data_IF_745874341794
#
_entry.id   IF_745874341794
#
_cell.length_a   1.000
_cell.length_b   1.000
_cell.length_c   1.000
_cell.angle_alpha   90.00
_cell.angle_beta   90.00
_cell.angle_gamma   90.00
#
_symmetry.space_group_name_H-M   'P 1'
#
loop_
_entity.id
_entity.type
_entity.pdbx_description
1 polymer ?
#
# COMPACT_ATOMS: atom_id res chain seq x y z
N UNK A 1 14.62 -14.47 15.57
CA UNK A 1 13.71 -14.35 16.74
C UNK A 1 12.73 -13.88 15.75
N UNK A 2 11.29 -13.97 15.33
CA UNK A 2 10.40 -13.46 14.36
C UNK A 2 9.61 -12.72 15.29
N UNK A 3 8.92 -11.52 14.99
CA UNK A 3 7.76 -10.91 15.31
C UNK A 3 7.07 -10.81 14.55
N UNK A 4 5.22 -11.26 14.74
CA UNK A 4 3.91 -10.89 13.92
C UNK A 4 3.20 -9.90 14.85
N UNK A 5 2.95 -8.72 14.21
CA UNK A 5 2.33 -7.55 15.02
C UNK A 5 0.95 -7.20 13.93
N UNK A 6 -0.44 -7.26 14.78
CA UNK A 6 -1.66 -6.89 14.26
C UNK A 6 -1.99 -5.77 15.22
N UNK A 7 -3.14 -4.94 14.77
CA UNK A 7 -3.75 -4.25 15.79
C UNK A 7 -4.56 -5.48 16.93
N UNK A 8 -4.59 -4.77 18.01
CA UNK A 8 -5.84 -5.65 19.29
C UNK A 8 -6.61 -5.72 18.43
N UNK A 9 -7.79 -4.95 18.02
CA UNK A 9 -8.78 -4.97 18.17
C UNK A 9 -9.11 -4.87 16.07
N UNK A 10 -9.90 -5.27 15.36
CA UNK A 10 -10.29 -5.88 13.39
C UNK A 10 -11.68 -6.02 13.90
N UNK A 11 -12.06 -4.83 13.51
CA UNK A 11 -13.80 -4.57 13.45
C UNK A 11 -13.84 -4.71 11.87
N UNK A 12 -15.03 -5.42 11.12
CA UNK A 12 -15.06 -5.47 9.72
C UNK A 12 -16.53 -5.57 9.26
N UNK A 13 -16.87 -5.43 8.20
CA UNK A 13 -18.17 -5.75 7.30
C UNK A 13 -19.37 -4.51 7.31
N UNK A 14 -20.37 -4.16 6.63
CA UNK A 14 -21.16 -3.03 6.74
C UNK A 14 -21.56 -2.39 8.34
N UNK A 15 -21.41 -1.45 8.20
CA UNK A 15 -21.07 -0.69 9.11
C UNK A 15 -20.62 -0.61 10.03
N UNK A 16 -19.06 -1.29 10.07
CA UNK A 16 -18.32 -1.45 11.22
C UNK A 16 -17.98 0.11 11.75
N UNK A 17 -17.53 1.28 11.19
CA UNK A 17 -17.22 2.23 11.24
C UNK A 17 -18.17 2.80 12.58
N UNK A 18 -19.37 2.46 12.84
CA UNK A 18 -20.12 2.74 13.89
C UNK A 18 -19.51 2.11 15.66
N UNK A 19 -18.75 1.08 15.45
CA UNK A 19 -18.51 0.73 16.81
C UNK A 19 -17.19 2.14 17.34
N UNK A 20 -16.62 2.97 16.27
CA UNK A 20 -15.92 3.73 16.76
C UNK A 20 -16.59 4.62 18.01
N UNK A 21 -18.07 4.80 18.35
CA UNK A 21 -18.46 5.00 19.51
C UNK A 21 -18.23 4.29 21.07
N UNK A 22 -18.06 3.00 20.67
CA UNK A 22 -17.69 2.12 22.14
C UNK A 22 -16.30 1.98 22.59
N UNK A 23 -15.59 2.84 22.03
CA UNK A 23 -14.31 3.49 22.49
C UNK A 23 -14.36 3.84 23.64
N UNK A 24 -13.35 4.28 24.05
CA UNK A 24 -13.37 4.43 25.85
C UNK A 24 -11.71 5.37 26.28
N UNK A 25 -12.56 6.89 25.85
CA UNK A 25 -11.97 8.22 26.26
C UNK A 25 -12.88 9.19 25.94
N UNK A 26 -12.26 10.56 26.04
CA UNK A 26 -12.57 11.78 26.26
C UNK A 26 -12.51 12.54 25.33
N UNK A 27 -11.26 12.36 24.45
CA UNK A 27 -10.84 13.41 23.57
C UNK A 27 -10.32 13.08 22.21
N UNK A 28 -11.19 13.23 20.90
CA UNK A 28 -11.03 11.89 19.86
C UNK A 28 -10.20 13.21 18.90
N UNK A 29 -9.61 13.30 18.24
CA UNK A 29 -8.85 13.85 16.68
C UNK A 29 -9.37 13.25 16.06
N UNK A 30 -10.34 13.50 14.35
CA UNK A 30 -10.25 13.21 13.13
C UNK A 30 -9.27 13.45 12.71
N UNK A 31 -8.66 12.99 11.88
CA UNK A 31 -7.42 13.16 10.51
C UNK A 31 -8.38 12.76 9.28
N UNK A 32 -8.21 13.52 8.47
CA UNK A 32 -9.04 13.05 7.19
C UNK A 32 -8.51 13.91 5.88
N UNK A 33 -8.06 13.33 5.06
CA UNK A 33 -7.85 13.42 3.55
C UNK A 33 -8.97 14.13 2.33
N UNK A 34 -8.75 14.71 1.66
CA UNK A 34 -9.31 15.09 0.99
C UNK A 34 -10.90 15.85 1.06
N UNK A 35 -11.49 15.48 -0.03
CA UNK A 35 -13.23 15.63 0.35
C UNK A 35 -14.38 14.23 0.46
N UNK A 36 -13.87 13.17 0.00
CA UNK A 36 -14.53 12.28 -0.25
C UNK A 36 -15.28 11.52 0.63
N UNK A 37 -14.70 11.21 2.43
CA UNK A 37 -15.64 10.87 3.29
C UNK A 37 -16.42 11.76 4.06
N UNK A 38 -16.07 13.05 3.43
CA UNK A 38 -17.13 14.23 4.05
C UNK A 38 -18.53 14.10 3.11
N UNK A 39 -18.01 13.77 1.62
CA UNK A 39 -19.31 13.90 0.84
C UNK A 39 -19.72 12.96 0.49
N UNK A 40 -19.52 11.37 1.17
CA UNK A 40 -19.97 10.38 1.81
C UNK A 40 -20.72 10.37 2.86
N UNK A 41 -20.80 11.24 3.64
CA UNK A 41 -21.46 11.53 5.11
C UNK A 41 -20.74 10.59 6.35
N UNK A 42 -19.58 9.94 5.73
CA UNK A 42 -18.70 8.75 6.64
C UNK A 42 -18.26 9.54 7.42
N UNK A 43 -17.46 10.69 7.56
CA UNK A 43 -16.90 11.40 8.15
C UNK A 43 -17.76 12.23 9.43
N UNK A 44 -19.49 12.60 9.02
CA UNK A 44 -20.10 13.32 9.69
C UNK A 44 -20.56 11.79 10.77
N UNK A 45 -20.86 10.46 10.11
CA UNK A 45 -21.17 9.13 10.91
C UNK A 45 -20.29 9.15 12.34
N UNK A 46 -18.78 9.23 11.41
CA UNK A 46 -17.80 8.72 12.80
C UNK A 46 -18.00 9.91 13.81
N UNK A 47 -17.64 11.34 13.58
CA UNK A 47 -18.13 12.70 14.59
C UNK A 47 -19.20 11.97 15.29
N UNK A 48 -20.34 12.23 14.79
CA UNK A 48 -21.68 11.56 15.26
C UNK A 48 -21.41 10.25 16.95
N UNK A 49 -20.94 9.46 16.21
CA UNK A 49 -20.82 8.14 17.02
C UNK A 49 -19.95 8.44 17.70
N UNK A 50 -18.61 9.40 17.69
CA UNK A 50 -18.09 9.57 19.04
C UNK A 50 -18.46 10.74 19.97
N UNK A 51 -19.12 11.25 19.95
CA UNK A 51 -20.29 12.69 19.85
C UNK A 51 -21.00 11.90 21.00
N UNK A 52 -21.65 10.46 20.33
CA UNK A 52 -22.79 9.90 21.23
C UNK A 52 -22.11 9.12 22.24
N UNK A 53 -20.74 8.95 22.10
CA UNK A 53 -19.74 7.98 22.94
C UNK A 53 -19.25 8.38 24.38
N UNK A 54 -19.65 10.13 24.64
CA UNK A 54 -19.17 10.67 24.85
C UNK A 54 -17.75 11.67 24.98
N UNK A 55 -17.52 11.57 23.82
CA UNK A 55 -15.82 11.86 23.12
C UNK A 55 -16.40 13.68 22.95
N UNK A 56 -14.94 14.42 23.67
CA UNK A 56 -14.99 15.62 23.04
C UNK A 56 -14.78 15.50 21.57
N UNK A 57 -14.70 15.93 20.67
CA UNK A 57 -13.78 16.10 19.15
C UNK A 57 -13.42 17.06 18.38
N UNK A 58 -12.53 17.43 17.91
CA UNK A 58 -11.77 17.92 16.78
C UNK A 58 -11.30 17.12 15.64
N UNK A 59 -11.44 18.48 14.54
CA UNK A 59 -11.30 17.89 13.42
C UNK A 59 -9.93 18.39 12.68
N UNK A 60 -9.35 17.71 11.97
CA UNK A 60 -7.97 18.05 11.28
C UNK A 60 -8.12 17.03 9.79
N UNK A 61 -8.91 17.96 8.75
CA UNK A 61 -8.92 17.87 7.35
C UNK A 61 -7.62 18.29 6.22
N UNK A 62 -7.99 17.76 5.31
CA UNK A 62 -7.58 18.12 4.12
C UNK A 62 -6.00 18.21 3.75
N UNK A 63 -5.67 16.63 4.54
CA UNK A 63 -4.34 15.96 5.05
C UNK A 63 -4.31 15.69 2.76
N UNK A 64 -3.11 15.90 1.93
CA UNK A 64 -2.61 16.19 0.46
C UNK A 64 -3.16 14.55 -0.03
N UNK A 65 -3.21 14.45 -0.64
CA UNK A 65 -2.51 12.78 -1.42
C UNK A 65 -0.67 12.97 -1.63
N UNK A 66 -0.02 11.57 -0.80
CA UNK A 66 1.60 11.74 -0.54
C UNK A 66 1.90 12.79 0.69
N UNK A 67 1.39 13.04 1.61
CA UNK A 67 1.44 13.75 2.61
C UNK A 67 2.60 14.53 3.12
N UNK A 68 3.14 15.38 3.15
CA UNK A 68 4.22 16.31 3.06
C UNK A 68 4.67 15.86 5.00
N UNK A 69 6.00 16.31 5.35
CA UNK A 69 6.38 16.96 6.32
C UNK A 69 5.73 18.20 7.08
N UNK A 70 5.41 18.97 6.54
CA UNK A 70 4.70 20.23 6.63
C UNK A 70 3.19 19.90 7.17
N UNK A 71 2.84 18.97 6.74
CA UNK A 71 1.11 18.29 6.83
C UNK A 71 1.23 17.86 8.18
N UNK A 72 2.32 17.07 8.57
CA UNK A 72 2.42 16.17 9.21
C UNK A 72 2.79 16.56 10.88
N UNK A 73 3.88 17.75 10.87
CA UNK A 73 4.37 18.80 11.74
C UNK A 73 2.83 19.83 12.29
N UNK A 74 2.02 19.94 11.16
CA UNK A 74 0.91 20.86 11.54
C UNK A 74 -0.43 19.84 12.59
N UNK A 75 -0.22 18.84 12.11
CA UNK A 75 -1.16 17.88 12.66
C UNK A 75 -1.05 17.60 14.07
N UNK A 76 0.21 17.23 14.27
CA UNK A 76 1.00 17.19 15.73
C UNK A 76 1.19 18.07 16.48
N UNK A 77 0.83 20.10 16.14
CA UNK A 77 0.72 21.20 16.71
C UNK A 77 -0.75 20.94 17.16
N UNK A 78 -1.53 20.54 15.98
CA UNK A 78 -3.11 20.52 16.77
C UNK A 78 -3.28 19.63 17.48
N UNK A 79 -2.80 18.40 17.82
CA UNK A 79 -2.51 17.11 18.48
C UNK A 79 -2.60 18.12 20.34
N UNK A 80 -1.15 18.52 19.77
CA UNK A 80 -0.63 19.44 21.35
C UNK A 80 -1.60 20.18 22.08
N UNK A 81 -2.34 20.86 21.14
CA UNK A 81 -3.53 21.92 21.26
C UNK A 81 -4.87 21.69 22.39
N UNK A 82 -4.74 19.91 21.77
CA UNK A 82 -6.37 19.72 21.64
C UNK A 82 -6.33 18.53 22.65
N UNK A 83 -4.88 17.65 22.74
CA UNK A 83 -4.36 17.00 23.71
C UNK A 83 -5.89 15.76 23.79
N UNK A 84 -5.58 14.97 22.99
CA UNK A 84 -6.64 13.98 22.34
C UNK A 84 -6.11 12.76 23.42
N UNK A 85 -6.75 11.99 23.49
CA UNK A 85 -6.53 10.46 24.02
C UNK A 85 -7.07 9.26 22.83
N UNK A 86 -7.41 9.76 21.99
CA UNK A 86 -7.64 8.81 20.33
C UNK A 86 -7.21 9.47 19.19
N UNK A 87 -6.89 9.16 18.68
CA UNK A 87 -6.68 9.82 17.11
C UNK A 87 -7.35 8.99 16.07
N UNK A 88 -8.38 9.26 15.41
CA UNK A 88 -9.10 8.63 14.28
C UNK A 88 -8.80 8.96 13.30
N UNK A 89 -8.17 7.96 11.58
CA UNK A 89 -7.39 8.26 11.00
C UNK A 89 -8.87 7.73 9.95
N UNK A 90 -9.04 8.43 9.12
CA UNK A 90 -10.24 7.83 8.16
C UNK A 90 -10.04 8.23 6.67
N UNK A 91 -9.88 7.34 5.68
CA UNK A 91 -9.65 7.34 4.25
C UNK A 91 -8.85 6.51 4.00
N UNK A 92 -8.26 6.85 2.43
CA UNK A 92 -7.08 6.09 1.96
C UNK A 92 -5.50 5.81 2.76
N UNK A 93 -4.89 5.25 2.24
CA UNK A 93 -3.81 5.64 2.79
C UNK A 93 -2.92 6.82 3.23
N UNK A 94 -3.12 7.56 2.64
CA UNK A 94 -2.60 9.74 2.88
C UNK A 94 -2.90 9.98 4.40
N UNK A 95 -4.60 9.68 4.58
CA UNK A 95 -4.82 10.27 5.58
C UNK A 95 -4.33 9.50 6.97
N UNK A 96 -4.48 8.09 6.66
CA UNK A 96 -3.71 7.16 7.88
C UNK A 96 -2.34 7.69 7.99
N UNK A 97 -1.35 7.20 7.21
CA UNK A 97 -0.13 7.34 7.07
C UNK A 97 0.36 8.96 7.96
N UNK A 98 0.03 10.34 7.42
CA UNK A 98 0.16 11.34 8.12
C UNK A 98 -0.58 11.34 9.53
N UNK A 99 -1.46 10.88 10.29
CA UNK A 99 -2.28 10.74 11.38
C UNK A 99 -0.88 9.66 12.35
N UNK A 100 -0.48 8.92 11.58
CA UNK A 100 0.72 7.70 12.41
C UNK A 100 1.96 8.57 12.12
N UNK A 101 2.28 9.36 11.30
CA UNK A 101 3.60 10.47 11.95
C UNK A 101 3.07 11.42 12.50
N UNK A 102 2.27 11.86 12.75
CA UNK A 102 1.40 13.05 13.75
C UNK A 102 1.46 12.20 15.03
N UNK A 103 1.18 11.19 15.31
CA UNK A 103 1.33 10.73 16.29
C UNK A 103 2.35 10.92 17.39
N UNK A 104 3.24 10.31 16.68
CA UNK A 104 4.84 10.07 17.02
C UNK A 104 5.13 11.57 17.62
N UNK A 105 5.07 12.69 16.78
CA UNK A 105 5.52 13.96 17.07
C UNK A 105 4.47 14.60 18.17
N UNK A 106 3.47 14.05 18.29
CA UNK A 106 2.46 14.28 19.32
C UNK A 106 2.88 14.12 20.77
N UNK A 107 3.41 12.63 20.78
CA UNK A 107 4.03 12.35 21.65
C UNK A 107 5.05 12.73 22.15
N UNK A 108 6.45 12.51 21.22
CA UNK A 108 7.02 13.28 21.31
C UNK A 108 7.76 14.69 20.79
N UNK A 109 7.26 15.61 20.81
CA UNK A 109 7.72 17.07 20.43
C UNK A 109 9.27 17.11 19.67
N UNK A 110 10.14 16.46 20.55
CA UNK A 110 11.72 16.99 20.61
C UNK A 110 12.02 15.87 20.00
N UNK A 111 11.41 15.13 18.57
CA UNK A 111 11.57 13.89 17.87
C UNK A 111 12.34 14.96 16.69
N UNK A 112 13.11 13.94 15.75
CA UNK A 112 13.31 14.67 14.38
C UNK A 112 12.72 14.03 13.00
N UNK A 113 12.47 14.38 12.29
CA UNK A 113 11.93 13.60 11.07
C UNK A 113 13.30 12.64 10.57
N UNK A 114 14.33 13.26 10.53
CA UNK A 114 15.63 12.60 10.16
C UNK A 114 15.58 11.18 11.37
N UNK A 115 15.62 11.28 12.69
CA UNK A 115 15.74 10.21 13.74
C UNK A 115 14.46 8.80 13.15
N UNK A 116 13.40 8.98 12.19
CA UNK A 116 11.88 8.71 12.43
C UNK A 116 12.64 7.68 11.21
N UNK A 117 13.12 8.47 10.21
CA UNK A 117 13.30 7.87 8.86
C UNK A 117 14.21 6.46 8.67
N UNK A 118 14.59 6.24 10.27
CA UNK A 118 15.63 5.00 10.27
C UNK A 118 14.03 4.12 10.79
N UNK A 119 14.45 3.23 10.16
CA UNK A 119 13.48 1.50 10.43
C UNK A 119 13.67 1.14 11.62
N UNK A 120 12.30 1.36 12.43
CA UNK A 120 12.77 0.42 13.72
C UNK A 120 13.05 1.01 15.10
N UNK A 121 13.28 2.63 14.87
CA UNK A 121 13.99 3.95 15.29
C UNK A 121 12.93 4.65 16.31
N UNK A 122 11.41 4.40 16.26
CA UNK A 122 10.60 5.02 17.08
C UNK A 122 10.69 4.56 18.60
N UNK A 123 10.06 5.81 19.08
CA UNK A 123 10.12 5.93 20.49
C UNK A 123 8.72 4.70 20.82
N UNK A 124 8.46 4.17 22.06
CA UNK A 124 7.52 3.40 22.69
C UNK A 124 6.14 4.60 22.69
N UNK A 125 5.00 4.22 21.56
CA UNK A 125 3.69 5.56 21.67
C UNK A 125 3.06 4.76 22.93
N UNK A 126 1.75 5.43 22.67
CA UNK A 126 0.70 4.80 23.45
C UNK A 126 0.54 5.54 25.12
N UNK A 127 1.71 7.04 25.04
CA UNK A 127 2.08 7.67 26.23
C UNK A 127 0.79 8.69 26.60
N UNK A 128 0.35 9.44 25.52
CA UNK A 128 -1.19 10.28 25.62
C UNK A 128 -2.13 9.96 25.04
N UNK A 129 -1.61 9.13 23.39
CA UNK A 129 -3.45 8.70 23.25
C UNK A 129 -2.89 6.98 22.51
N UNK A 130 -4.48 6.58 22.05
CA UNK A 130 -4.72 5.41 21.19
C UNK A 130 -4.41 5.76 19.78
N UNK A 131 -4.66 4.71 18.96
CA UNK A 131 -4.89 5.03 17.44
C UNK A 131 -6.01 3.94 17.09
N UNK A 132 -7.04 5.04 16.03
CA UNK A 132 -7.95 3.82 15.39
C UNK A 132 -7.49 4.67 13.86
N UNK A 133 -7.88 3.50 12.67
CA UNK A 133 -7.83 3.58 11.39
C UNK A 133 -9.06 3.16 10.97
N UNK A 134 -9.88 3.64 9.79
CA UNK A 134 -10.45 3.29 9.41
C UNK A 134 -10.29 3.47 7.60
N UNK A 135 -10.60 2.38 6.78
CA UNK A 135 -9.94 2.51 6.18
C UNK A 135 -11.02 2.46 4.55
N UNK A 136 -10.66 3.59 4.01
CA UNK A 136 -11.88 3.88 2.74
C UNK A 136 -11.06 3.48 1.55
N UNK A 137 -10.07 2.84 1.21
CA UNK A 137 -9.49 2.13 -0.06
C UNK A 137 -8.89 0.23 -0.03
N UNK A 138 -9.37 0.32 -0.99
CA UNK A 138 -8.90 -1.39 -0.69
C UNK A 138 -7.43 -1.86 -1.53
N UNK A 139 -6.12 -1.31 -0.89
CA UNK A 139 -5.37 -1.71 -1.47
C UNK A 139 -3.80 -1.54 -0.36
N UNK A 140 -3.85 -0.14 0.10
CA UNK A 140 -2.69 0.25 1.09
C UNK A 140 -2.50 -0.62 2.51
N UNK A 141 -3.94 -1.35 2.91
CA UNK A 141 -3.63 -1.30 4.32
C UNK A 141 -3.48 -1.03 5.58
N UNK A 142 -3.06 0.57 5.00
CA UNK A 142 -2.59 0.94 6.29
C UNK A 142 -2.94 1.15 7.23
N UNK A 143 -4.40 0.68 7.45
CA UNK A 143 -5.05 0.49 8.77
C UNK A 143 -4.61 -0.86 9.93
N UNK A 144 -3.83 -2.04 9.56
CA UNK A 144 -3.21 -2.68 10.16
C UNK A 144 -2.34 -2.71 10.06
N UNK A 145 -0.70 -2.02 9.06
CA UNK A 145 0.19 -1.92 9.41
C UNK A 145 1.15 -1.23 10.06
N UNK A 146 2.62 -1.53 10.44
CA UNK A 146 3.75 -1.15 10.83
C UNK A 146 4.33 0.33 10.07
N UNK A 147 3.60 0.39 9.29
CA UNK A 147 4.57 1.85 7.65
C UNK A 147 3.69 2.89 7.85
N UNK A 148 3.98 3.92 7.34
CA UNK A 148 3.79 4.98 7.09
C UNK A 148 4.39 5.67 6.25
N UNK A 149 3.92 6.64 4.66
CA UNK A 149 4.96 6.53 3.88
C UNK A 149 4.63 8.64 4.02
N UNK A 150 5.80 9.13 4.15
CA UNK A 150 5.77 10.67 4.32
C UNK A 150 6.69 11.49 2.84
N UNK A 151 6.19 12.37 2.57
CA UNK A 151 7.20 13.01 0.96
C UNK A 151 7.64 14.44 1.79
N UNK A 152 8.85 14.11 1.40
CA UNK A 152 9.77 15.50 1.72
C UNK A 152 9.59 16.11 0.74
N UNK A 153 9.04 17.12 0.31
CA UNK A 153 8.71 17.76 -1.16
C UNK A 153 9.96 18.61 -1.61
N UNK A 154 10.76 18.54 -0.05
CA UNK A 154 12.27 19.73 -0.33
C UNK A 154 13.15 19.05 -0.55
N UNK A 155 13.42 17.63 -0.74
CA UNK A 155 14.23 17.12 -1.36
C UNK A 155 14.01 15.85 -2.40
N UNK A 156 12.32 15.88 -2.85
CA UNK A 156 11.81 15.28 -3.57
C UNK A 156 11.64 13.73 -3.13
N UNK A 157 11.94 13.08 -2.27
CA UNK A 157 11.66 11.59 -1.60
C UNK A 157 10.45 11.88 -0.67
N UNK A 158 10.05 10.06 -1.29
CA UNK A 158 9.31 9.50 -0.20
C UNK A 158 9.80 8.24 1.01
N UNK A 159 9.68 8.72 2.11
CA UNK A 159 10.30 8.15 3.10
C UNK A 159 8.84 6.90 3.37
N UNK A 160 9.58 5.59 3.61
CA UNK A 160 8.57 4.67 4.04
C UNK A 160 8.86 4.70 5.61
N UNK A 161 8.66 5.20 6.31
CA UNK A 161 8.77 4.90 7.79
C UNK A 161 8.14 3.94 7.97
N UNK A 162 9.05 3.02 9.19
CA UNK A 162 8.51 1.58 9.17
C UNK A 162 8.87 1.06 11.11
N UNK A 163 7.99 1.33 11.79
CA UNK A 163 8.13 1.07 13.08
C UNK A 163 6.74 -0.33 13.68
N UNK A 164 6.68 -0.98 14.26
CA UNK A 164 5.90 -1.82 14.70
C UNK A 164 4.95 -1.24 16.27
N UNK A 165 5.70 0.22 16.71
CA UNK A 165 5.28 0.97 17.43
C UNK A 165 3.98 1.77 16.89
N UNK A 166 3.54 2.32 15.20
CA UNK A 166 2.82 2.89 14.83
C UNK A 166 1.80 1.88 14.09
N UNK A 167 1.40 0.79 14.33
CA UNK A 167 0.56 -0.33 14.24
C UNK A 167 -0.90 0.05 14.91
N UNK A 168 -1.86 0.36 14.25
CA UNK A 168 -2.97 1.09 14.61
C UNK A 168 -3.53 -0.17 16.28
N UNK A 169 -4.21 0.68 16.67
CA UNK A 169 -4.82 -0.05 18.56
C UNK A 169 -5.88 -1.08 17.87
N UNK A 170 -7.03 0.01 16.66
CA UNK A 170 -8.06 -0.32 16.09
C UNK A 170 -8.02 -0.58 14.69
N UNK A 171 -8.53 -1.19 13.87
CA UNK A 171 -8.59 -1.10 12.31
C UNK A 171 -10.23 -1.08 12.40
N UNK A 172 -10.63 -0.57 10.98
CA UNK A 172 -12.07 -0.73 10.87
C UNK A 172 -12.05 -0.75 9.42
N UNK A 173 -12.79 -1.93 8.95
CA UNK A 173 -12.67 -2.35 7.43
C UNK A 173 -14.30 -2.38 6.84
N UNK A 174 -14.73 -1.42 7.16
CA UNK A 174 -16.12 -1.22 6.53
C UNK A 174 -15.95 -0.95 4.90
N UNK A 175 -16.51 -1.68 4.52
CA UNK A 175 -16.91 -1.38 2.84
C UNK A 175 -17.65 -0.46 2.36
N UNK A 176 -18.64 -0.30 2.89
CA UNK A 176 -19.42 1.02 2.19
C UNK A 176 -18.60 1.77 1.76
N UNK A 177 -17.17 2.25 2.51
CA UNK A 177 -16.57 3.83 2.20
C UNK A 177 -15.78 3.27 1.17
N UNK A 178 -15.75 2.53 0.38
CA UNK A 178 -15.52 1.50 -0.75
C UNK A 178 -16.56 1.39 -1.83
N UNK A 179 -18.01 1.56 -1.94
CA UNK A 179 -19.00 1.66 -2.41
C UNK A 179 -18.73 2.23 -3.60
N UNK A 180 -18.69 3.65 -3.62
CA UNK A 180 -18.54 4.68 -4.17
C UNK A 180 -17.08 5.26 -4.91
N UNK A 181 -16.01 4.25 -4.81
CA UNK A 181 -14.36 4.47 -5.69
C UNK A 181 -14.61 4.27 -6.75
N UNK A 182 -13.82 5.08 -7.14
CA UNK A 182 -13.68 4.94 -8.71
C UNK A 182 -12.89 4.17 -9.20
N UNK A 183 -13.23 3.01 -10.59
CA UNK A 183 -12.88 2.35 -10.97
C UNK A 183 -11.31 1.97 -11.11
N UNK A 184 -11.11 3.19 -11.67
CA UNK A 184 -9.64 3.22 -11.66
C UNK A 184 -9.30 2.94 -10.55
N UNK A 185 -9.14 3.70 -9.73
CA UNK A 185 -8.77 3.90 -8.43
C UNK A 185 -8.56 2.18 -7.58
N UNK A 186 -9.67 1.20 -8.20
CA UNK A 186 -10.06 -0.03 -7.55
C UNK A 186 -9.46 -1.23 -8.62
N UNK A 187 -8.93 -0.48 -9.61
CA UNK A 187 -7.84 -1.11 -10.27
C UNK A 187 -6.42 -1.37 -9.62
N UNK A 188 -5.92 0.08 -9.53
CA UNK A 188 -4.80 0.35 -8.62
C UNK A 188 -4.35 -0.04 -7.74
N UNK A 189 -5.34 -0.22 -6.55
CA UNK A 189 -5.20 -0.15 -5.32
C UNK A 189 -5.40 -2.27 -5.18
N UNK A 190 -6.40 -2.40 -5.85
CA UNK A 190 -6.31 -3.73 -6.03
C UNK A 190 -4.87 -4.47 -6.36
N UNK A 191 -4.47 -4.18 -7.55
CA UNK A 191 -3.59 -5.01 -8.17
C UNK A 191 -2.28 -4.21 -7.04
N UNK A 192 -1.87 -3.36 -6.30
CA UNK A 192 -1.03 -3.09 -4.90
C UNK A 192 -1.43 -4.24 -3.79
N UNK A 193 -2.48 -4.32 -3.87
CA UNK A 193 -2.90 -5.46 -2.78
C UNK A 193 -2.46 -7.01 -3.38
N UNK A 194 -2.50 -7.30 -4.63
CA UNK A 194 -1.83 -8.21 -4.93
C UNK A 194 -0.13 -8.69 -5.08
N UNK A 195 -0.05 -7.14 -5.17
CA UNK A 195 1.34 -7.47 -4.88
C UNK A 195 2.19 -7.15 -3.30
N UNK A 196 1.42 -6.67 -2.60
CA UNK A 196 1.67 -7.43 -1.31
C UNK A 196 2.02 -8.70 -0.68
N UNK A 197 0.77 -9.35 -1.41
CA UNK A 197 0.80 -10.48 -0.72
C UNK A 197 1.92 -11.34 -2.05
N UNK A 198 2.16 -10.99 -2.74
CA UNK A 198 3.28 -12.11 -3.74
C UNK A 198 4.25 -11.33 -3.46
N UNK A 199 4.63 -10.69 -2.71
CA UNK A 199 6.24 -9.87 -2.31
C UNK A 199 6.46 -10.69 -1.00
N UNK A 200 5.48 -10.16 0.01
CA UNK A 200 4.98 -11.00 1.48
C UNK A 200 5.44 -12.12 1.30
N UNK A 201 4.97 -13.31 0.52
CA UNK A 201 5.07 -14.66 0.31
C UNK A 201 6.16 -14.94 -0.05
N UNK A 202 7.20 -14.30 -1.01
CA UNK A 202 8.20 -14.52 -1.35
C UNK A 202 9.66 -14.26 -0.55
N UNK A 203 9.25 -13.23 0.44
CA UNK A 203 10.29 -12.60 1.22
C UNK A 203 10.83 -13.70 2.01
N UNK A 204 12.42 -13.33 1.83
CA UNK A 204 13.26 -13.68 3.29
C UNK A 204 12.48 -13.31 4.92
N UNK A 205 11.58 -12.54 4.99
CA UNK A 205 11.28 -12.53 6.67
C UNK A 205 9.90 -13.34 6.09
N UNK A 206 9.28 -14.05 5.11
CA UNK A 206 8.27 -15.14 5.39
C UNK A 206 8.40 -15.68 6.36
N UNK A 207 7.02 -15.97 6.64
CA UNK A 207 6.37 -16.92 7.87
C UNK A 207 5.71 -18.33 8.06
N UNK A 208 4.97 -18.92 8.64
CA UNK A 208 3.90 -19.86 8.27
C UNK A 208 2.48 -18.33 8.94
N UNK A 209 2.98 -17.94 9.50
CA UNK A 209 1.72 -16.69 9.89
C UNK A 209 1.63 -15.24 8.66
N UNK A 210 2.66 -15.07 7.92
CA UNK A 210 2.33 -14.22 6.89
C UNK A 210 2.08 -14.94 5.61
N UNK A 211 2.39 -16.14 5.15
CA UNK A 211 2.40 -17.49 4.90
C UNK A 211 0.94 -17.89 4.36
N UNK A 212 0.12 -17.95 5.35
CA UNK A 212 -1.52 -17.73 5.45
C UNK A 212 -2.39 -16.87 5.36
N UNK A 213 -1.75 -15.55 5.57
CA UNK A 213 -2.56 -14.50 5.36
C UNK A 213 -2.27 -14.02 3.35
N UNK A 214 -0.69 -14.21 3.29
CA UNK A 214 -0.90 -13.83 1.88
C UNK A 214 -1.14 -14.96 0.55
N UNK A 215 -1.23 -16.58 1.03
CA UNK A 215 -2.02 -16.97 0.33
C UNK A 215 -3.30 -17.18 0.13
N UNK A 216 -4.06 -16.45 1.00
CA UNK A 216 -5.28 -16.32 1.09
C UNK A 216 -6.09 -14.88 0.80
N UNK A 217 -4.60 -14.27 0.53
CA UNK A 217 -5.13 -12.44 -0.17
C UNK A 217 -5.17 -12.68 -1.44
N UNK A 218 -3.85 -13.68 -2.09
CA UNK A 218 -3.87 -13.76 -3.68
C UNK A 218 -4.71 -14.44 -4.26
N UNK A 219 -5.67 -15.33 -3.05
CA UNK A 219 -6.63 -16.30 -4.12
C UNK A 219 -7.69 -15.05 -4.04
N UNK A 220 -8.46 -14.40 -3.39
CA UNK A 220 -9.31 -13.62 -2.97
C UNK A 220 -9.12 -12.24 -4.01
N UNK A 221 -8.41 -11.94 -4.20
CA UNK A 221 -7.80 -10.57 -5.08
C UNK A 221 -8.17 -10.97 -6.93
N UNK A 222 -7.49 -12.28 -6.99
CA UNK A 222 -7.45 -12.71 -8.55
C UNK A 222 -8.72 -12.79 -8.78
N UNK A 223 -10.14 -13.65 -8.13
CA UNK A 223 -11.03 -13.78 -7.93
C UNK A 223 -12.17 -12.46 -8.03
N UNK A 224 -11.74 -11.55 -7.04
CA UNK A 224 -12.83 -10.46 -7.08
C UNK A 224 -12.86 -9.49 -7.63
N UNK A 225 -11.00 -8.87 -7.53
CA UNK A 225 -10.73 -7.62 -8.02
C UNK A 225 -11.48 -7.62 -9.64
N UNK A 226 -11.58 -8.10 -10.63
CA UNK A 226 -12.72 -8.14 -11.66
C UNK A 226 -13.69 -7.73 -11.32
N UNK A 227 -14.34 -8.09 -10.72
CA UNK A 227 -15.97 -7.90 -10.06
C UNK A 227 -16.63 -6.54 -9.63
N UNK A 228 -14.96 -6.40 -8.50
CA UNK A 228 -14.91 -5.18 -7.46
C UNK A 228 -14.27 -3.98 -8.53
N UNK A 229 -13.65 -3.66 -9.83
CA UNK A 229 -13.53 -3.24 -10.40
C UNK A 229 -14.87 -2.53 -11.41
N UNK A 230 -15.81 -3.55 -11.92
CA UNK A 230 -16.91 -3.86 -12.50
C UNK A 230 -17.93 -2.86 -11.46
N UNK A 231 -17.81 -3.01 -10.10
CA UNK A 231 -18.85 -1.45 -9.34
C UNK A 231 -19.65 -2.78 -8.44
N UNK A 232 -19.35 -4.14 -8.72
CA UNK A 232 -20.29 -5.06 -7.81
C UNK A 232 -19.75 -5.17 -6.19
N UNK A 233 -20.97 -4.54 -5.40
CA UNK A 233 -20.96 -4.51 -3.75
C UNK A 233 -20.09 -5.86 -2.73
N UNK A 234 -20.96 -6.64 -3.47
CA UNK A 234 -20.00 -7.96 -3.23
C UNK A 234 -18.33 -8.03 -2.56
N UNK A 235 -17.86 -7.63 -4.12
CA UNK A 235 -16.63 -8.28 -4.93
C UNK A 235 -15.96 -7.10 -4.12
N UNK A 236 -16.96 -5.37 -3.89
CA UNK A 236 -16.40 -4.56 -2.94
C UNK A 236 -15.88 -4.65 -1.90
N UNK A 237 -16.86 -5.70 -1.16
CA UNK A 237 -16.51 -6.08 0.73
C UNK A 237 -15.40 -7.56 0.61
N UNK A 238 -15.30 -8.31 -0.57
CA UNK A 238 -14.21 -9.00 -0.75
C UNK A 238 -12.99 -8.45 -0.87
N UNK A 239 -12.78 -7.46 -1.96
CA UNK A 239 -11.74 -7.26 -1.89
C UNK A 239 -11.14 -5.76 -0.46
N UNK A 240 -11.96 -5.49 0.33
CA UNK A 240 -12.27 -4.56 1.08
C UNK A 240 -11.60 -5.84 2.51
N UNK A 241 -11.39 -6.54 2.65
CA UNK A 241 -11.21 -7.65 3.26
C UNK A 241 -10.16 -8.03 2.97
N UNK A 242 -9.89 -8.42 1.70
CA UNK A 242 -8.33 -8.70 1.05
C UNK A 242 -7.26 -8.12 1.29
N UNK A 243 -7.89 -6.74 0.94
CA UNK A 243 -6.58 -5.62 1.06
C UNK A 243 -5.85 -6.20 2.46
N UNK A 244 -6.63 -5.68 3.70
CA UNK A 244 -6.42 -6.16 5.16
C UNK A 244 -6.16 -6.66 5.71
N UNK A 245 -6.27 -8.19 5.00
CA UNK A 245 -5.52 -9.98 5.00
C UNK A 245 -3.73 -9.42 4.13
N UNK A 246 -3.94 -8.61 3.04
CA UNK A 246 -2.58 -8.97 2.22
C UNK A 246 -1.88 -7.68 3.68
N UNK A 247 -2.60 -6.90 4.39
CA UNK A 247 -1.90 -5.93 4.83
C UNK A 247 -1.55 -6.91 6.32
N UNK A 248 -2.02 -7.76 6.65
CA UNK A 248 -1.21 -8.43 8.00
C UNK A 248 0.17 -9.12 7.40
N UNK A 249 -0.34 -9.92 6.14
CA UNK A 249 1.32 -10.74 5.66
C UNK A 249 1.90 -9.39 5.51
N UNK A 250 1.86 -8.40 4.78
CA UNK A 250 3.25 -7.88 4.15
C UNK A 250 3.47 -7.15 5.65
N UNK A 251 2.88 -6.43 6.69
CA UNK A 251 3.04 -6.15 7.61
C UNK A 251 4.41 -6.46 8.61
N UNK A 252 4.58 -7.83 8.54
CA UNK A 252 5.50 -8.91 9.16
C UNK A 252 5.96 -9.33 8.21
N UNK A 253 5.87 -9.64 6.78
CA UNK A 253 6.64 -10.36 5.67
C UNK A 253 7.50 -9.57 5.05
N UNK A 254 7.28 -8.42 5.21
CA UNK A 254 7.80 -7.40 4.72
C UNK A 254 7.58 -7.33 2.78
N UNK A 255 8.09 -6.36 2.23
CA UNK A 255 8.12 -6.61 0.43
C UNK A 255 9.75 -6.34 -0.04
N UNK A 256 9.82 -6.33 -1.51
CA UNK A 256 10.41 -6.86 -2.18
C UNK A 256 11.07 -5.70 -3.17
N UNK A 257 11.49 -6.18 -4.40
CA UNK A 257 11.91 -5.01 -5.58
C UNK A 257 10.40 -4.62 -6.52
N UNK A 258 9.64 -5.43 -5.97
CA UNK A 258 8.26 -4.65 -6.83
C UNK A 258 8.03 -2.84 -6.39
N UNK A 259 8.10 -3.12 -4.66
CA UNK A 259 7.96 -2.13 -4.41
C UNK A 259 9.02 -1.33 -4.40
N UNK A 260 9.92 -1.61 -4.11
CA UNK A 260 11.98 -0.69 -4.35
C UNK A 260 11.78 0.00 -5.80
N UNK A 261 11.07 -0.62 -7.15
CA UNK A 261 11.15 0.29 -8.29
C UNK A 261 9.83 1.54 -8.33
N UNK A 262 8.63 0.51 -7.85
CA UNK A 262 7.41 1.24 -7.89
C UNK A 262 7.57 3.02 -6.60
N UNK A 263 8.39 2.64 -5.78
CA UNK A 263 8.61 4.09 -4.77
C UNK A 263 9.52 5.02 -5.80
N UNK A 264 10.77 4.72 -6.65
CA UNK A 264 11.31 5.27 -7.19
C UNK A 264 11.01 5.68 -8.60
N UNK A 265 10.09 5.22 -9.28
CA UNK A 265 9.69 5.56 -10.59
C UNK A 265 8.37 6.46 -9.90
N UNK A 266 7.70 6.47 -9.30
CA UNK A 266 6.26 7.53 -9.12
C UNK A 266 6.67 8.58 -9.54
N UNK A 267 7.63 9.47 -9.09
CA UNK A 267 8.13 11.19 -9.12
C UNK A 267 8.80 11.44 -9.65
N UNK A 268 9.55 9.91 -10.40
CA UNK A 268 11.01 10.47 -11.36
C UNK A 268 10.74 11.21 -12.57
N UNK A 269 9.39 11.45 -13.08
CA UNK A 269 9.54 11.82 -14.36
C UNK A 269 8.66 13.38 -14.17
N UNK A 270 9.44 14.05 -15.57
CA UNK A 270 8.97 15.53 -15.72
C UNK A 270 7.32 15.64 -15.77
N UNK A 271 6.53 15.30 -16.96
CA UNK A 271 5.64 15.04 -17.43
C UNK A 271 4.87 14.62 -16.47
N UNK A 272 4.23 13.90 -15.45
CA UNK A 272 3.86 13.32 -14.90
C UNK A 272 4.09 12.49 -13.98
N UNK A 273 3.39 11.55 -12.64
CA UNK A 273 3.71 10.83 -11.97
C UNK A 273 2.74 8.94 -12.16
N UNK A 274 3.87 8.43 -12.10
CA UNK A 274 3.09 6.46 -12.13
C UNK A 274 2.76 6.61 -10.74
N UNK A 275 1.20 6.31 -11.20
CA UNK A 275 0.76 6.22 -10.05
C UNK A 275 1.35 4.57 -9.45
N UNK A 276 1.31 4.42 -8.06
CA UNK A 276 2.17 3.30 -7.36
C UNK A 276 1.43 2.25 -7.78
N UNK A 277 0.06 1.78 -7.32
CA UNK A 277 -0.27 0.57 -7.75
C UNK A 277 -0.54 0.48 -9.31
N UNK A 278 0.23 0.99 -10.18
CA UNK A 278 -0.08 0.87 -11.88
C UNK A 278 1.42 0.76 -11.70
N UNK A 279 2.30 1.09 -11.03
CA UNK A 279 4.00 0.40 -11.29
C UNK A 279 3.54 -0.86 -10.87
N UNK A 280 3.21 -1.27 -9.73
CA UNK A 280 3.58 -2.18 -8.85
C UNK A 280 3.09 -3.42 -10.06
N UNK A 281 1.53 -3.01 -10.42
CA UNK A 281 1.22 -4.04 -11.69
C UNK A 281 2.36 -4.26 -13.08
N UNK A 282 2.64 -3.26 -13.57
CA UNK A 282 3.34 -3.25 -14.54
C UNK A 282 4.82 -4.36 -14.48
N UNK A 283 5.35 -4.01 -13.07
CA UNK A 283 6.44 -4.22 -12.80
C UNK A 283 6.51 -5.99 -12.41
N UNK A 284 5.12 -6.32 -11.21
CA UNK A 284 5.27 -7.59 -11.08
C UNK A 284 5.44 -8.51 -11.52
N UNK A 285 4.77 -8.69 -12.62
CA UNK A 285 5.29 -10.55 -13.89
C UNK A 285 6.69 -10.01 -14.18
N UNK A 286 7.63 -8.97 -14.00
CA UNK A 286 8.57 -9.02 -14.24
C UNK A 286 9.59 -9.10 -13.36
N UNK A 287 9.02 -8.91 -12.08
CA UNK A 287 9.97 -9.20 -11.06
C UNK A 287 9.85 -10.75 -10.64
N UNK A 288 8.04 -11.54 -10.84
CA UNK A 288 8.19 -12.89 -10.92
C UNK A 288 9.23 -13.54 -11.81
N UNK A 289 9.31 -13.40 -12.97
CA UNK A 289 10.68 -13.37 -13.70
C UNK A 289 11.79 -13.81 -13.39
N UNK A 290 12.42 -12.66 -12.70
CA UNK A 290 13.15 -12.00 -11.73
C UNK A 290 13.98 -13.09 -10.80
N UNK A 291 12.78 -13.01 -9.91
CA UNK A 291 12.99 -14.00 -8.97
C UNK A 291 12.79 -15.08 -8.91
N UNK A 292 11.94 -15.84 -9.61
CA UNK A 292 12.47 -17.21 -9.82
C UNK A 292 13.63 -17.86 -10.07
N UNK A 293 14.63 -17.25 -10.90
CA UNK A 293 16.09 -17.78 -10.76
C UNK A 293 16.46 -18.20 -9.46
N UNK A 294 15.86 -17.82 -8.26
CA UNK A 294 16.08 -18.00 -6.92
C UNK A 294 15.52 -19.64 -6.62
N UNK A 295 15.84 -20.66 -6.40
CA UNK A 295 15.14 -22.19 -6.36
C UNK A 295 13.42 -21.77 -4.92
N UNK A 296 13.78 -21.00 -3.96
CA UNK A 296 12.76 -20.60 -3.36
C UNK A 296 12.08 -20.05 -3.75
N UNK A 297 11.95 -18.78 -4.47
CA UNK A 297 10.88 -18.21 -4.74
C UNK A 297 10.57 -18.88 -6.10
N UNK A 298 11.06 -19.63 -6.99
CA UNK A 298 10.15 -20.19 -8.58
C UNK A 298 9.44 -21.75 -7.45
N UNK A 299 9.49 -22.18 -6.39
CA UNK A 299 9.24 -23.17 -5.55
C UNK A 299 7.74 -22.41 -5.12
N UNK A 300 7.86 -21.69 -4.91
CA UNK A 300 6.44 -20.91 -3.77
C UNK A 300 5.92 -20.37 -5.20
N UNK A 301 6.13 -19.57 -6.10
CA UNK A 301 5.47 -19.37 -7.22
C UNK A 301 4.44 -19.75 -7.93
N UNK A 302 5.25 -21.73 -8.29
CA UNK A 302 5.01 -22.37 -8.31
C UNK A 302 3.77 -22.95 -7.98
N UNK A 303 4.20 -22.91 -6.38
CA UNK A 303 3.03 -23.21 -5.68
C UNK A 303 1.52 -22.52 -5.56
N UNK A 304 2.15 -20.64 -5.51
CA UNK A 304 0.76 -20.02 -5.57
C UNK A 304 0.15 -20.55 -7.36
N UNK A 305 0.69 -20.58 -8.39
CA UNK A 305 0.27 -21.23 -9.78
C UNK A 305 -1.00 -22.34 -9.22
N UNK A 306 -0.34 -23.66 -8.77
CA UNK A 306 -0.88 -24.71 -8.77
C UNK A 306 -2.06 -25.11 -8.04
N UNK A 307 -1.57 -24.60 -6.67
CA UNK A 307 -2.26 -25.07 -5.49
C UNK A 307 -3.45 -24.10 -5.01
N UNK A 308 -3.18 -22.33 -5.54
CA UNK A 308 -3.95 -21.68 -5.07
C UNK A 308 -5.08 -21.12 -6.10
N UNK A 309 -4.41 -20.82 -7.50
CA UNK A 309 -5.09 -20.54 -8.63
C UNK A 309 -5.58 -21.38 -10.09
N UNK A 310 -4.84 -22.50 -9.34
CA UNK A 310 -5.49 -23.66 -10.53
C UNK A 310 -5.05 -23.54 -11.88
N UNK A 311 -3.66 -23.29 -11.83
CA UNK A 311 -3.28 -22.42 -13.30
C UNK A 311 -2.69 -23.70 -13.92
N UNK A 312 -2.69 -23.70 -15.13
CA UNK A 312 -1.98 -25.11 -16.16
C UNK A 312 -0.86 -25.10 -15.74
N UNK A 313 -0.09 -26.27 -15.76
CA UNK A 313 1.69 -26.83 -15.94
C UNK A 313 1.71 -27.81 -14.90
N UNK A 314 3.05 -28.42 -15.43
CA UNK A 314 3.75 -29.79 -15.09
C UNK A 314 4.51 -29.43 -14.46
N UNK A 315 5.60 -28.67 -14.43
CA UNK A 315 6.49 -27.86 -13.85
C UNK A 315 6.44 -26.81 -13.74
N UNK A 316 7.62 -26.39 -12.61
CA UNK A 316 7.98 -24.92 -12.28
C UNK A 316 7.96 -23.74 -13.38
N UNK A 317 9.05 -24.17 -14.30
CA UNK A 317 8.80 -23.11 -15.34
C UNK A 317 7.22 -22.67 -15.76
N UNK A 318 6.56 -24.06 -16.25
CA UNK A 318 5.43 -23.80 -17.54
C UNK A 318 3.79 -22.63 -15.98
N UNK A 319 4.49 -23.38 -15.04
CA UNK A 319 3.30 -22.76 -13.80
C UNK A 319 4.00 -21.37 -13.79
N UNK A 320 5.44 -21.00 -13.32
CA UNK A 320 5.56 -19.49 -13.60
C UNK A 320 5.69 -18.36 -14.45
N UNK A 321 5.31 -19.32 -15.61
CA UNK A 321 4.94 -18.69 -16.85
C UNK A 321 3.30 -18.38 -17.33
N UNK A 322 2.51 -19.62 -16.64
CA UNK A 322 1.27 -19.66 -16.56
C UNK A 322 0.77 -18.00 -15.29
N UNK A 323 1.54 -18.04 -13.87
CA UNK A 323 1.22 -17.32 -13.23
C UNK A 323 1.33 -15.42 -13.78
N UNK A 324 2.35 -15.57 -14.65
CA UNK A 324 2.58 -14.68 -15.41
C UNK A 324 1.75 -14.03 -16.28
N UNK A 325 1.27 -14.47 -17.00
CA UNK A 325 0.24 -14.52 -17.90
C UNK A 325 -0.97 -14.52 -17.09
N UNK A 326 -1.44 -14.62 -15.79
CA UNK A 326 -2.47 -14.55 -15.09
C UNK A 326 -2.55 -13.03 -14.93
N UNK A 327 -1.48 -12.56 -14.61
CA UNK A 327 -1.32 -11.24 -13.73
C UNK A 327 -1.51 -10.69 -15.00
N UNK A 328 -0.74 -10.50 -16.46
CA UNK A 328 -1.21 -9.57 -17.91
C UNK A 328 -2.60 -9.37 -17.98
N UNK A 329 -3.30 -10.77 -18.00
CA UNK A 329 -4.84 -10.76 -18.45
C UNK A 329 -5.62 -10.08 -17.07
N UNK A 330 -5.20 -9.83 -15.90
CA UNK A 330 -5.82 -9.38 -14.51
C UNK A 330 -5.04 -7.39 -15.15
N UNK A 331 -4.09 -7.52 -15.72
CA UNK A 331 -4.06 -5.81 -15.94
C UNK A 331 -5.07 -5.50 -17.47
N UNK A 332 -5.26 -6.54 -18.32
CA UNK A 332 -6.09 -6.22 -19.40
C UNK A 332 -7.18 -6.38 -19.49
N UNK A 333 -7.99 -6.52 -17.95
CA UNK A 333 -8.96 -6.58 -17.51
C UNK A 333 -9.45 -5.40 -16.82
N UNK A 334 -8.44 -4.86 -16.35
CA UNK A 334 -8.22 -3.53 -15.31
C UNK A 334 -8.27 -2.32 -15.94
N UNK A 335 -8.22 -2.32 -17.74
CA UNK A 335 -7.08 -1.55 -18.24
C UNK A 335 -6.13 -0.89 -17.96
N UNK A 336 -5.28 -1.62 -16.98
CA UNK A 336 -3.85 -1.10 -16.98
C UNK A 336 -2.89 -1.69 -17.95
N UNK A 337 -1.72 -0.49 -18.19
CA UNK A 337 -0.52 -0.69 -19.08
C UNK A 337 0.09 -2.11 -18.89
N UNK A 338 0.79 -2.49 -19.70
CA UNK A 338 0.93 -4.02 -19.51
C UNK A 338 3.33 -2.98 -19.25
N UNK A 339 3.42 -2.25 -19.81
CA UNK A 339 4.25 -1.32 -19.26
C UNK A 339 4.92 -0.23 -19.34
N UNK A 340 5.89 0.10 -19.20
CA UNK A 340 5.92 2.19 -18.64
C UNK A 340 5.70 2.80 -19.51
N UNK A 341 6.57 2.13 -21.12
CA UNK A 341 6.04 2.83 -22.52
C UNK A 341 4.80 2.88 -22.67
N UNK A 342 3.75 2.16 -22.10
CA UNK A 342 2.53 2.01 -23.07
C UNK A 342 1.43 3.14 -21.44
N UNK A 343 2.17 3.68 -20.94
CA UNK A 343 1.70 4.22 -19.32
C UNK A 343 1.11 5.46 -19.73
N UNK A 344 -0.05 6.24 -20.06
CA UNK A 344 -0.61 7.29 -19.72
C UNK A 344 -0.79 7.81 -18.93
N UNK A 345 -1.38 9.62 -18.90
CA UNK A 345 -1.21 10.26 -17.64
C UNK A 345 -2.98 9.48 -16.83
N UNK A 346 -2.67 9.59 -15.71
CA UNK A 346 -4.00 8.88 -14.59
C UNK A 346 -3.71 7.43 -15.26
N UNK A 347 -2.85 6.48 -15.39
CA UNK A 347 -2.55 5.42 -15.12
C UNK A 347 -3.57 4.31 -16.34
N UNK A 348 -3.60 5.13 -17.43
CA UNK A 348 -4.37 4.55 -18.81
C UNK A 348 -3.88 4.00 -19.64
N UNK A 349 -3.93 2.70 -20.53
CA UNK A 349 -2.95 2.55 -21.70
C UNK A 349 -3.19 3.84 -22.77
N UNK A 350 -1.99 4.03 -23.60
CA UNK A 350 -1.63 4.69 -24.52
C UNK A 350 -2.80 4.78 -25.23
N UNK A 351 -3.45 5.53 -25.86
CA UNK A 351 -4.18 5.75 -26.91
C UNK A 351 -4.40 6.96 -27.87
N UNK A 352 -5.09 7.78 -28.76
CA UNK A 352 -5.04 8.59 -29.31
C UNK A 352 -5.30 10.03 -28.44
N UNK A 353 -6.16 9.72 -27.60
CA UNK A 353 -6.14 11.21 -26.65
C UNK A 353 -5.43 10.94 -25.66
N UNK A 354 -4.77 9.95 -25.44
CA UNK A 354 -4.25 9.43 -23.96
C UNK A 354 -2.45 9.37 -24.25
N UNK A 355 -2.08 10.30 -24.86
CA UNK A 355 -0.64 10.15 -24.90
C UNK A 355 0.56 9.90 -23.85
N UNK A 356 1.65 8.90 -24.91
CA UNK A 356 2.76 8.46 -23.82
C UNK A 356 3.25 9.45 -22.89
N UNK A 357 3.16 9.24 -21.86
CA UNK A 357 3.57 10.11 -20.58
C UNK A 357 5.05 10.13 -20.26
N UNK A 358 5.88 8.89 -20.23
CA UNK A 358 7.53 8.51 -20.28
C UNK A 358 8.33 8.19 -21.57
N UNK A 359 8.68 9.27 -22.28
CA UNK A 359 9.49 8.97 -23.31
C UNK A 359 11.02 8.19 -22.70
N UNK A 360 11.46 7.49 -24.14
CA UNK A 360 12.73 6.30 -23.79
C UNK A 360 13.87 7.47 -23.71
N UNK A 361 13.72 8.35 -24.31
CA UNK A 361 14.81 8.82 -23.95
C UNK A 361 14.83 9.60 -22.28
N UNK A 362 13.70 10.32 -21.87
CA UNK A 362 13.64 10.62 -20.49
C UNK A 362 13.51 9.65 -19.48
N UNK A 363 13.18 8.35 -19.54
CA UNK A 363 13.50 6.85 -19.21
C UNK A 363 15.00 6.36 -19.02
N UNK A 364 15.84 6.40 -19.96
CA UNK A 364 16.64 6.22 -20.54
C UNK A 364 18.04 6.99 -19.38
N UNK A 365 17.85 8.52 -19.38
CA UNK A 365 17.87 9.39 -18.60
C UNK A 365 18.33 9.50 -17.24
N UNK A 366 16.77 8.82 -16.70
CA UNK A 366 16.16 8.85 -15.46
C UNK A 366 16.61 7.37 -15.02
N UNK A 367 17.22 6.37 -15.92
CA UNK A 367 17.19 4.88 -14.97
C UNK A 367 18.41 4.84 -14.33
N UNK A 368 19.74 5.12 -14.37
CA UNK A 368 20.53 4.76 -13.45
C UNK A 368 20.45 5.77 -12.09
N UNK A 369 20.09 6.81 -11.78
CA UNK A 369 19.48 7.09 -10.44
C UNK A 369 18.04 6.26 -9.67
N UNK A 370 16.88 6.01 -10.75
CA UNK A 370 16.16 5.29 -10.28
C UNK A 370 16.38 4.08 -9.92
N UNK A 371 17.64 3.20 -10.77
CA UNK A 371 18.19 1.85 -10.04
C UNK A 371 18.97 1.68 -8.80
N UNK A 372 19.71 3.14 -8.78
CA UNK A 372 20.68 3.36 -7.67
C UNK A 372 19.86 3.35 -6.26
N UNK A 373 18.91 4.34 -6.37
CA UNK A 373 17.50 5.03 -5.23
C UNK A 373 16.77 3.68 -5.12
N UNK A 374 16.60 2.50 -5.92
CA UNK A 374 15.69 1.54 -5.48
C UNK A 374 16.43 0.26 -4.76
N UNK A 375 18.02 0.53 -4.61
CA UNK A 375 18.95 -0.68 -4.47
C UNK A 375 18.96 -0.17 -2.81
N UNK A 376 18.71 0.86 -2.64
CA UNK A 376 18.69 1.09 -1.51
C UNK A 376 17.49 1.53 -0.68
N UNK A 377 16.32 1.25 -1.18
CA UNK A 377 14.86 1.10 -0.78
C UNK A 377 14.62 0.35 0.16
N UNK A 378 13.59 0.44 1.14
CA UNK A 378 13.88 -0.16 2.42
C UNK A 378 13.47 -1.31 1.96
N UNK A 379 12.63 -2.17 1.05
CA UNK A 379 11.64 -3.24 0.69
C UNK A 379 12.75 -3.98 0.17
N UNK A 380 13.75 -3.64 -0.45
CA UNK A 380 15.05 -4.11 -1.82
C UNK A 380 15.87 -5.64 -0.25
N UNK A 381 15.83 -5.21 0.68
CA UNK A 381 17.09 -6.37 1.82
C UNK A 381 15.88 -7.89 1.42
N UNK A 382 15.11 -7.60 1.57
CA UNK A 382 13.98 -8.85 1.87
C UNK A 382 14.06 -9.12 0.46
N UNK A 383 13.88 -9.13 -0.02
CA UNK A 383 13.95 -9.79 -2.16
C UNK A 383 14.38 -10.92 -1.96
N UNK A 384 13.90 -12.15 -2.21
CA UNK A 384 14.63 -13.64 -2.43
C UNK A 384 16.14 -13.60 -3.00
N UNK A 385 15.58 -12.51 -4.52
CA UNK A 385 17.41 -12.48 -4.86
C UNK A 385 17.93 -11.27 -5.17
N UNK A 386 19.26 -11.42 -4.47
CA UNK A 386 19.79 -10.34 -4.01
C UNK A 386 19.83 -9.79 -5.40
N UNK A 387 19.78 -8.00 -5.52
CA UNK A 387 19.07 -7.30 -6.86
C UNK A 387 20.51 -6.09 -6.10
N UNK A 388 21.17 -5.77 -7.45
CA UNK A 388 22.05 -4.60 -7.52
C UNK A 388 21.44 -3.80 -8.71
N UNK A 389 21.92 -2.63 -8.34
CA UNK A 389 21.66 -1.27 -9.44
C UNK A 389 21.63 -1.78 -10.54
N UNK A 390 22.97 -2.45 -10.95
CA UNK A 390 23.10 -2.84 -12.76
C UNK A 390 22.04 -3.69 -12.60
N UNK A 391 21.36 -4.45 -11.94
CA UNK A 391 20.23 -5.23 -12.02
C UNK A 391 18.75 -5.04 -12.00
N UNK A 392 18.49 -4.06 -11.16
CA UNK A 392 17.18 -3.07 -11.62
C UNK A 392 17.46 -2.33 -12.99
N UNK A 393 18.52 -1.58 -13.02
CA UNK A 393 18.24 -1.16 -14.58
C UNK A 393 17.45 -2.13 -15.90
N UNK A 394 18.27 -3.75 -15.79
CA UNK A 394 17.83 -4.41 -16.23
C UNK A 394 16.35 -4.67 -16.52
N UNK A 395 16.08 -4.98 -15.53
CA UNK A 395 14.38 -5.43 -14.71
C UNK A 395 13.53 -4.13 -14.91
N UNK A 396 13.81 -2.90 -15.06
CA UNK A 396 13.57 -1.50 -15.46
C UNK A 396 13.28 -1.44 -16.74
N UNK A 397 14.16 -2.09 -17.50
CA UNK A 397 14.20 -1.52 -18.84
C UNK A 397 13.26 -3.15 -19.65
N UNK A 398 13.19 -4.29 -18.68
CA UNK A 398 12.11 -5.25 -19.26
C UNK A 398 10.55 -4.29 -18.34
N UNK A 399 10.21 -3.97 -17.61
CA UNK A 399 9.38 -3.04 -17.22
C UNK A 399 8.86 -2.07 -18.23
N UNK A 400 9.69 -1.35 -18.63
CA UNK A 400 9.47 -0.14 -19.46
C UNK A 400 9.36 -0.55 -20.89
N UNK A 401 10.04 -1.61 -22.25
CA UNK A 401 9.59 -2.50 -23.24
C UNK A 401 8.96 -3.65 -22.63
N UNK A 402 8.16 -4.05 -22.06
CA UNK A 402 7.29 -5.41 -22.26
C UNK A 402 8.25 -6.60 -22.46
N UNK A 403 9.70 -6.75 -21.92
CA UNK A 403 10.82 -7.51 -22.43
C UNK A 403 10.83 -9.04 -21.47
N UNK A 404 10.86 -9.91 -21.82
CA UNK A 404 10.83 -11.10 -20.67
C UNK A 404 11.97 -10.88 -19.99
N UNK A 405 12.03 -11.38 -18.79
CA UNK A 405 13.61 -11.70 -18.51
C UNK A 405 13.63 -13.35 -18.33
N UNK A 406 14.74 -13.55 -19.04
CA UNK A 406 15.76 -14.76 -19.21
C UNK A 406 17.08 -15.27 -18.26
N UNK A 407 17.16 -13.83 -17.39
CA UNK A 407 19.05 -13.64 -17.40
C UNK A 407 18.92 -13.78 -16.09
#
# INVERSE_FOLDING_TARGET
>A
MGRFTNPRDLYFGEGARHEVKNLKGKKAIIVSGGSSMRRGGFLQDVEADLKEGGFEVKLFEGVESDPSIETVMKGAEAMREFEPDWIIAIGGGSPIDAAKAMWVFYEYPEESFDNIIQPFSFPELRQKAHFCAISSTSGTATEVTAFSVITDYAKGIKYPLADFNITPDVAIVDPELTYTMPAKLCAHTGMDALTHCMEAYVSTCASMFTDANALHGIREIVEWLPKSYAGDHEARQHMHEAQCIAGIAFSSGLLGIVHSMAHKTGAAFENGHIIHGAANAMCLGKVIQWNSKDPRAAERYAYVAKEILHLPGETNEELIAALVQKIRDLNDQLNIPQSIKDYANGGVKVDAENPQMVSEEEFLAKLPEIAANAETDACTPENPRETKAADFEKVLKACYYDTDIDF
#
